data_IF_957353467953
#
_entry.id   IF_957353467953
#
_cell.length_a   1.000
_cell.length_b   1.000
_cell.length_c   1.000
_cell.angle_alpha   90.00
_cell.angle_beta   90.00
_cell.angle_gamma   90.00
#
_symmetry.space_group_name_H-M   'P 1'
#
loop_
_entity.id
_entity.type
_entity.pdbx_description
1 polymer ?
#
# COMPACT_ATOMS: atom_id res chain seq x y z
N UNK A 1 7.64 26.27 30.30
CA UNK A 1 7.40 24.88 31.23
C UNK A 1 7.34 24.77 32.45
N UNK A 2 6.26 25.20 33.23
CA UNK A 2 6.08 25.19 34.76
C UNK A 2 6.78 23.71 35.30
N UNK A 3 7.75 24.05 36.25
CA UNK A 3 7.94 23.11 36.84
C UNK A 3 7.47 23.22 38.58
N UNK A 4 6.70 22.29 39.06
CA UNK A 4 6.34 21.81 40.30
C UNK A 4 6.71 20.59 41.16
N UNK A 5 7.56 21.65 42.40
CA UNK A 5 7.72 20.86 43.37
C UNK A 5 6.72 20.26 43.95
N UNK A 6 7.28 18.55 43.74
CA UNK A 6 6.27 17.28 44.48
C UNK A 6 6.41 16.78 45.49
N UNK A 7 5.91 16.43 46.48
CA UNK A 7 6.96 15.47 47.74
C UNK A 7 6.59 13.94 47.37
N UNK A 8 7.35 12.86 47.20
CA UNK A 8 7.20 11.90 47.65
C UNK A 8 8.03 10.99 48.51
N UNK A 9 7.50 10.35 49.24
CA UNK A 9 7.98 9.54 50.65
C UNK A 9 9.54 10.81 50.96
N UNK A 10 9.01 11.72 51.45
CA UNK A 10 9.85 12.75 51.71
C UNK A 10 11.00 13.34 51.24
N UNK A 11 11.20 13.12 50.01
CA UNK A 11 11.75 13.59 48.81
C UNK A 11 10.90 14.77 48.04
N UNK A 12 11.52 15.85 48.10
CA UNK A 12 10.97 17.17 46.78
C UNK A 12 11.64 16.29 45.58
N UNK A 13 10.41 16.27 44.74
CA UNK A 13 11.19 16.22 43.53
C UNK A 13 10.65 17.17 42.52
N UNK A 14 11.37 17.24 41.42
CA UNK A 14 10.45 18.64 40.00
C UNK A 14 9.84 18.22 39.10
N UNK A 15 8.66 17.89 39.06
CA UNK A 15 7.74 17.45 38.18
C UNK A 15 7.18 18.16 36.62
N UNK A 16 7.89 18.16 35.65
CA UNK A 16 7.36 19.69 34.49
C UNK A 16 6.12 19.15 34.90
N UNK A 17 4.81 19.76 34.75
CA UNK A 17 3.10 20.25 34.99
C UNK A 17 3.36 20.95 33.44
N UNK A 18 2.33 20.64 32.72
CA UNK A 18 2.17 21.38 31.46
C UNK A 18 1.68 20.79 30.48
N UNK A 19 0.17 20.72 29.58
CA UNK A 19 -0.88 20.57 28.50
C UNK A 19 -0.01 19.09 28.58
N UNK A 20 -1.17 18.02 28.62
CA UNK A 20 -1.43 16.76 28.04
C UNK A 20 -0.23 16.23 26.82
N UNK A 21 1.10 15.56 28.22
CA UNK A 21 1.84 14.34 27.62
C UNK A 21 1.34 13.78 25.93
N UNK A 22 0.99 14.07 25.08
CA UNK A 22 0.98 13.48 23.72
C UNK A 22 2.63 13.19 23.71
N UNK A 23 2.87 12.22 24.33
CA UNK A 23 4.50 11.66 24.05
C UNK A 23 4.58 11.32 22.78
N UNK A 24 5.51 11.86 22.41
CA UNK A 24 5.87 11.59 20.96
C UNK A 24 6.37 9.83 20.64
N UNK A 25 4.89 10.05 19.68
CA UNK A 25 4.60 8.93 19.18
C UNK A 25 6.09 7.94 18.75
N UNK A 26 6.72 7.06 19.33
CA UNK A 26 7.91 6.17 19.26
C UNK A 26 7.39 5.90 17.65
N UNK A 27 9.04 6.74 16.67
CA UNK A 27 8.77 6.98 15.45
C UNK A 27 8.87 5.79 15.42
N UNK A 28 8.44 4.44 15.19
CA UNK A 28 8.22 2.71 14.55
C UNK A 28 8.90 3.21 13.93
N UNK A 29 10.53 2.79 13.31
CA UNK A 29 11.26 3.00 12.56
C UNK A 29 10.44 2.62 11.30
N UNK A 30 10.63 3.41 10.76
CA UNK A 30 9.77 2.85 8.81
C UNK A 30 10.76 1.98 8.33
N UNK A 31 9.99 0.56 8.46
CA UNK A 31 11.11 -0.67 7.96
C UNK A 31 11.39 -0.49 6.27
N UNK A 32 12.76 0.02 6.41
CA UNK A 32 13.15 -0.64 5.32
C UNK A 32 12.04 -1.27 3.68
N UNK A 33 11.52 -1.09 3.40
CA UNK A 33 10.76 -1.93 2.47
C UNK A 33 11.22 -1.63 1.09
N UNK A 34 11.05 -3.06 0.41
CA UNK A 34 12.38 -4.03 -0.14
C UNK A 34 11.05 -4.29 -1.46
N UNK A 35 11.40 -3.47 -2.89
CA UNK A 35 10.27 -2.99 -3.47
C UNK A 35 9.85 -4.45 -4.27
N UNK A 36 10.64 -5.34 -4.78
CA UNK A 36 10.17 -6.83 -5.26
C UNK A 36 9.95 -7.99 -4.18
N UNK A 37 10.76 -7.85 -2.84
CA UNK A 37 9.80 -8.29 -2.05
C UNK A 37 8.25 -8.48 -2.35
N UNK A 38 7.87 -7.16 -1.40
CA UNK A 38 6.46 -7.00 -1.82
C UNK A 38 5.40 -7.40 -2.95
N UNK A 39 6.29 -6.82 -4.72
CA UNK A 39 5.98 -7.60 -5.55
C UNK A 39 6.06 -9.41 -5.48
N UNK A 40 7.27 -9.81 -5.20
CA UNK A 40 6.86 -11.18 -5.08
C UNK A 40 5.80 -12.14 -4.66
N UNK A 41 5.61 -11.17 -3.32
CA UNK A 41 4.64 -11.67 -2.29
C UNK A 41 3.19 -11.43 -2.90
N UNK A 42 2.90 -10.51 -3.40
CA UNK A 42 1.73 -10.41 -4.56
C UNK A 42 1.60 -11.09 -5.54
N UNK A 43 2.40 -11.47 -6.05
CA UNK A 43 2.38 -12.79 -7.62
C UNK A 43 2.53 -13.91 -7.04
N UNK A 44 2.82 -14.29 -5.63
CA UNK A 44 2.64 -15.45 -5.23
C UNK A 44 1.33 -15.73 -4.57
N UNK A 45 0.51 -14.69 -4.00
CA UNK A 45 -0.53 -14.58 -2.88
C UNK A 45 -1.51 -15.18 -4.25
N UNK A 46 -1.53 -14.06 -5.25
CA UNK A 46 -2.52 -14.33 -6.65
C UNK A 46 -2.59 -15.73 -6.84
N UNK A 47 -0.75 -16.24 -7.19
CA UNK A 47 -0.69 -17.42 -7.52
C UNK A 47 -1.50 -18.72 -6.89
N UNK A 48 -1.54 -18.56 -5.40
CA UNK A 48 -1.86 -19.54 -4.33
C UNK A 48 -3.46 -19.43 -4.28
N UNK A 49 -3.71 -18.23 -4.43
CA UNK A 49 -5.41 -17.89 -4.26
C UNK A 49 -6.26 -18.77 -5.50
N UNK A 50 -5.23 -18.74 -6.97
CA UNK A 50 -5.65 -19.31 -8.25
C UNK A 50 -5.49 -20.89 -7.70
N UNK A 51 -4.62 -21.34 -7.03
CA UNK A 51 -4.75 -22.69 -6.82
C UNK A 51 -3.34 -23.19 -7.54
N UNK A 52 -2.71 -22.28 -8.73
CA UNK A 52 -1.95 -22.50 -9.73
C UNK A 52 -0.50 -22.79 -8.95
N UNK A 53 0.48 -23.69 -9.68
CA UNK A 53 1.65 -24.07 -9.60
C UNK A 53 2.63 -23.59 -9.88
N UNK A 54 3.48 -23.51 -9.58
CA UNK A 54 4.90 -22.11 -10.08
C UNK A 54 4.97 -22.75 -11.77
N UNK A 55 5.17 -24.33 -11.85
CA UNK A 55 5.41 -24.71 -13.34
C UNK A 55 4.23 -24.28 -14.17
N UNK A 56 3.18 -24.67 -13.44
CA UNK A 56 1.97 -23.64 -14.81
C UNK A 56 1.79 -22.06 -15.20
N UNK A 57 2.15 -21.51 -13.98
CA UNK A 57 2.88 -19.91 -14.57
C UNK A 57 3.90 -19.59 -14.89
N UNK A 58 4.96 -20.51 -14.41
CA UNK A 58 6.49 -19.83 -15.53
C UNK A 58 5.98 -20.68 -16.89
N UNK A 59 5.19 -21.57 -17.43
CA UNK A 59 5.32 -21.68 -18.62
C UNK A 59 4.51 -21.07 -19.52
N UNK A 60 3.29 -20.82 -18.79
CA UNK A 60 2.37 -19.54 -19.26
C UNK A 60 3.14 -18.09 -19.92
N UNK A 61 4.24 -17.58 -18.96
CA UNK A 61 4.67 -16.87 -18.38
C UNK A 61 5.67 -16.88 -19.76
N UNK A 62 6.25 -17.89 -20.42
CA UNK A 62 7.98 -18.02 -20.99
C UNK A 62 8.92 -18.06 -19.85
N UNK A 63 8.99 -18.13 -18.82
CA UNK A 63 10.18 -17.98 -17.91
C UNK A 63 10.34 -19.20 -17.16
N UNK A 64 11.55 -19.42 -16.50
CA UNK A 64 11.77 -20.17 -16.13
C UNK A 64 11.43 -20.46 -14.71
N UNK A 65 10.79 -21.62 -14.66
CA UNK A 65 10.28 -21.83 -12.88
C UNK A 65 11.58 -21.73 -11.71
N UNK A 66 12.50 -21.63 -11.83
CA UNK A 66 13.56 -21.32 -11.04
C UNK A 66 13.53 -19.84 -11.12
N UNK A 67 13.37 -19.20 -12.33
CA UNK A 67 13.40 -17.50 -12.09
C UNK A 67 11.91 -17.10 -11.48
N UNK A 68 11.01 -17.86 -11.89
CA UNK A 68 9.88 -17.36 -10.96
C UNK A 68 9.90 -17.45 -9.37
N UNK A 69 10.16 -18.50 -9.07
CA UNK A 69 10.42 -18.82 -7.67
C UNK A 69 11.50 -17.67 -7.09
N UNK A 70 12.14 -17.59 -8.13
CA UNK A 70 13.55 -16.38 -7.33
C UNK A 70 12.43 -15.18 -7.33
N UNK A 71 11.85 -15.00 -8.04
CA UNK A 71 11.27 -13.48 -7.95
C UNK A 71 9.92 -13.36 -7.28
N UNK A 72 9.31 -14.34 -6.52
CA UNK A 72 8.28 -15.13 -5.97
C UNK A 72 8.74 -14.50 -4.52
N UNK A 73 10.08 -15.06 -4.63
CA UNK A 73 10.82 -14.52 -2.95
C UNK A 73 11.54 -13.80 -2.85
N UNK A 74 11.45 -12.81 -3.74
CA UNK A 74 12.50 -11.22 -4.28
C UNK A 74 13.55 -11.40 -3.88
N UNK A 75 13.73 -12.78 -4.26
CA UNK A 75 15.69 -12.49 -4.49
C UNK A 75 16.06 -12.07 -6.05
N UNK A 76 14.71 -11.69 -6.85
CA UNK A 76 15.04 -11.12 -8.22
C UNK A 76 14.46 -10.29 -8.77
N UNK A 77 14.91 -9.20 -9.08
CA UNK A 77 14.45 -7.91 -9.67
C UNK A 77 13.71 -8.73 -11.24
N UNK A 78 12.20 -8.25 -11.36
CA UNK A 78 11.45 -8.51 -12.55
C UNK A 78 11.71 -7.46 -13.33
N UNK A 79 12.35 -7.49 -14.18
CA UNK A 79 11.87 -6.51 -16.01
C UNK A 79 10.32 -6.45 -15.66
N UNK A 80 10.13 -5.04 -16.08
CA UNK A 80 8.63 -4.47 -16.52
C UNK A 80 7.82 -5.73 -17.84
N UNK A 81 8.63 -6.07 -18.61
CA UNK A 81 8.58 -6.58 -19.51
C UNK A 81 7.76 -8.30 -18.87
N UNK A 82 8.38 -8.84 -17.86
CA UNK A 82 8.53 -9.95 -17.29
C UNK A 82 7.58 -10.22 -16.32
N UNK A 83 7.35 -8.71 -15.35
CA UNK A 83 6.16 -8.54 -14.69
C UNK A 83 4.72 -8.48 -15.70
N UNK A 84 4.60 -8.15 -16.54
CA UNK A 84 3.90 -8.10 -17.40
C UNK A 84 3.41 -9.40 -18.38
N UNK A 85 4.49 -10.16 -18.77
CA UNK A 85 4.05 -11.78 -18.51
C UNK A 85 3.63 -12.27 -17.84
N UNK A 86 4.05 -12.18 -16.29
CA UNK A 86 3.42 -13.30 -15.36
C UNK A 86 2.55 -12.49 -14.85
N UNK A 87 1.96 -11.59 -14.94
CA UNK A 87 0.19 -10.56 -14.84
C UNK A 87 -0.44 -11.55 -15.79
N UNK A 88 -0.04 -11.08 -17.17
CA UNK A 88 -0.56 -12.04 -17.79
C UNK A 88 -0.64 -13.65 -18.37
N UNK A 89 0.11 -14.43 -17.48
CA UNK A 89 -0.04 -15.49 -17.28
C UNK A 89 -0.92 -15.70 -16.12
N UNK A 90 -0.93 -14.72 -14.79
CA UNK A 90 -2.08 -14.50 -14.27
C UNK A 90 -3.23 -14.55 -14.28
N UNK A 91 -3.41 -14.06 -15.48
CA UNK A 91 -4.94 -13.65 -15.69
C UNK A 91 -5.40 -12.57 -14.74
N UNK A 92 -4.19 -11.49 -14.68
CA UNK A 92 -4.22 -10.37 -13.32
C UNK A 92 -3.98 -9.09 -13.90
N UNK A 93 -4.48 -7.77 -14.31
CA UNK A 93 -4.28 -6.73 -15.01
C UNK A 93 -3.17 -6.26 -14.25
N UNK A 94 -1.94 -5.65 -15.08
CA UNK A 94 -0.92 -5.36 -14.11
C UNK A 94 -1.31 -3.63 -12.97
N UNK A 95 -2.02 -3.01 -13.86
CA UNK A 95 -2.31 -2.03 -12.39
C UNK A 95 -3.18 -2.65 -11.05
N UNK A 96 -3.75 -3.79 -11.29
CA UNK A 96 -4.52 -4.32 -10.14
C UNK A 96 -3.35 -4.82 -9.20
N UNK A 97 -2.28 -5.74 -9.67
CA UNK A 97 -1.37 -6.26 -8.59
C UNK A 97 -0.80 -4.92 -8.15
N UNK A 98 -0.28 -3.90 -8.87
CA UNK A 98 0.48 -2.90 -8.64
C UNK A 98 -0.27 -2.19 -7.66
N UNK A 99 -1.72 -1.79 -7.64
CA UNK A 99 -2.10 -1.56 -6.49
C UNK A 99 -2.35 -1.97 -5.17
N UNK A 100 -2.33 -3.81 -5.48
CA UNK A 100 -2.19 -4.26 -4.32
C UNK A 100 -0.59 -4.46 -3.52
N UNK A 101 0.30 -4.30 -4.69
CA UNK A 101 2.08 -3.39 -3.64
C UNK A 101 1.28 -2.74 -3.11
N UNK A 102 1.18 -1.81 -3.65
CA UNK A 102 0.80 -0.02 -3.37
C UNK A 102 0.60 -0.14 -1.70
N UNK A 103 -0.83 -1.14 -1.85
CA UNK A 103 -1.46 -1.25 -0.15
C UNK A 103 -0.37 -1.48 0.75
N UNK A 104 0.45 -2.78 0.56
CA UNK A 104 1.01 -3.63 1.38
C UNK A 104 2.43 -2.47 1.36
N UNK A 105 2.93 -1.92 0.60
CA UNK A 105 3.86 -0.95 0.67
C UNK A 105 3.73 0.16 2.26
N UNK A 106 2.32 0.79 1.92
CA UNK A 106 1.50 1.98 2.75
C UNK A 106 1.46 1.14 4.01
N UNK A 107 1.05 0.25 4.25
CA UNK A 107 0.74 -0.86 5.16
C UNK A 107 2.32 -0.75 6.05
N UNK A 108 3.43 -1.14 5.55
CA UNK A 108 4.97 -0.92 5.81
C UNK A 108 5.68 0.34 6.28
N UNK A 109 4.74 1.68 5.40
CA UNK A 109 5.28 2.88 5.86
C UNK A 109 4.76 3.73 6.87
N UNK A 110 3.78 2.95 7.42
CA UNK A 110 2.58 3.67 8.00
C UNK A 110 1.71 4.18 7.72
N UNK A 111 1.35 4.25 6.45
CA UNK A 111 0.81 5.64 5.50
C UNK A 111 -0.80 4.94 5.13
N UNK A 112 -1.67 5.39 5.96
CA UNK A 112 -3.12 5.05 5.80
C UNK A 112 -3.55 6.41 4.17
N UNK A 113 -3.34 5.48 3.17
CA UNK A 113 -4.14 5.97 1.92
C UNK A 113 -5.46 5.96 2.25
N UNK A 114 -6.39 7.11 2.24
CA UNK A 114 -7.73 6.94 2.21
C UNK A 114 -8.42 6.44 1.00
N UNK A 115 -9.34 5.55 0.97
CA UNK A 115 -9.83 4.64 -0.07
C UNK A 115 -11.23 5.85 -0.84
N UNK A 116 -11.75 7.07 -0.12
CA UNK A 116 -12.27 7.58 -0.26
C UNK A 116 -11.88 9.29 -1.31
N UNK A 117 -12.27 9.76 -1.64
CA UNK A 117 -12.70 11.43 -1.96
C UNK A 117 -12.81 12.13 -0.74
N UNK A 118 -12.10 13.17 -0.51
CA UNK A 118 -12.12 14.21 0.22
C UNK A 118 -13.48 14.80 0.04
N UNK A 119 -14.57 15.01 1.40
CA UNK A 119 -15.92 15.84 1.02
C UNK A 119 -16.13 16.47 0.86
N UNK A 120 -15.07 17.91 0.79
CA UNK A 120 -14.88 18.83 -0.13
C UNK A 120 -14.71 18.88 -1.53
N UNK A 121 -13.64 18.19 -2.13
CA UNK A 121 -13.23 17.73 -3.43
C UNK A 121 -14.84 16.82 -4.21
N UNK A 122 -15.51 15.89 -3.64
CA UNK A 122 -16.79 15.52 -4.18
C UNK A 122 -17.90 16.65 -4.23
N UNK A 123 -17.81 17.45 -3.24
CA UNK A 123 -19.01 18.28 -4.02
C UNK A 123 -18.49 19.74 -4.50
N UNK A 124 -16.90 19.77 -4.49
CA UNK A 124 -16.89 20.72 -5.83
C UNK A 124 -16.62 20.57 -7.24
N UNK A 125 -16.13 19.22 -7.34
CA UNK A 125 -16.04 18.84 -8.71
C UNK A 125 -16.72 17.68 -8.98
N UNK A 126 -17.43 17.14 -8.04
CA UNK A 126 -19.16 16.10 -8.31
C UNK A 126 -19.66 16.31 -8.94
N UNK A 127 -20.21 18.11 -8.88
CA UNK A 127 -21.22 18.52 -9.56
C UNK A 127 -21.24 18.87 -11.10
N UNK A 128 -19.78 19.08 -11.48
CA UNK A 128 -19.55 19.37 -12.72
C UNK A 128 -19.68 17.81 -13.60
N UNK A 129 -19.34 17.04 -13.38
CA UNK A 129 -19.57 15.20 -13.82
C UNK A 129 -21.18 14.80 -13.90
N UNK A 130 -21.98 15.65 -13.04
CA UNK A 130 -23.36 15.80 -13.58
C UNK A 130 -23.95 16.30 -14.24
N UNK A 131 -23.79 17.57 -14.21
CA UNK A 131 -23.97 18.63 -15.91
C UNK A 131 -23.17 18.16 -16.79
N UNK A 132 -22.22 17.96 -16.95
CA UNK A 132 -21.85 17.66 -18.31
C UNK A 132 -22.01 16.15 -19.14
N UNK A 133 -22.91 15.19 -18.11
CA UNK A 133 -23.24 13.83 -18.40
C UNK A 133 -24.78 14.27 -18.53
N UNK A 134 -25.43 15.35 -18.25
CA UNK A 134 -26.91 15.73 -18.55
C UNK A 134 -27.06 16.61 -19.82
N UNK A 135 -25.54 17.14 -19.61
CA UNK A 135 -25.68 18.07 -21.26
C UNK A 135 -25.26 17.14 -22.19
N UNK A 136 -24.50 15.82 -23.14
CA UNK A 136 -24.38 15.06 -23.38
C UNK A 136 -25.69 13.95 -23.93
N UNK A 137 -26.00 14.19 -22.61
CA UNK A 137 -27.46 12.78 -22.95
C UNK A 137 -28.43 14.10 -23.57
N UNK A 138 -28.87 15.11 -23.31
CA UNK A 138 -29.09 16.01 -23.69
C UNK A 138 -29.06 16.68 -25.57
N UNK A 139 -28.15 16.16 -26.07
CA UNK A 139 -27.35 16.64 -27.12
C UNK A 139 -27.47 15.71 -28.20
N UNK A 140 -28.26 14.62 -27.97
CA UNK A 140 -28.52 13.15 -28.59
C UNK A 140 -29.98 13.37 -29.42
N UNK A 141 -30.68 14.16 -29.94
CA UNK A 141 -31.92 14.64 -30.44
C UNK A 141 -31.65 15.48 -31.54
#
# INVERSE_FOLDING_TARGET
MVKQPVTVNGVVRWRNVGLAEIAPEEKKERKMVVLRHEIGDVLRDVRQRQGRTLREVSHNARVSLGYLSEVERGQKEASSELLSSICSALDVPLSAMLREVSDRVAVAEGVSVPDTVPQEFSQRYGRDLTEELGIELSGSR
#
